data_IF_606232886135
#
_entry.id   IF_606232886135
#
_cell.length_a   1.000
_cell.length_b   1.000
_cell.length_c   1.000
_cell.angle_alpha   90.00
_cell.angle_beta   90.00
_cell.angle_gamma   90.00
#
_symmetry.space_group_name_H-M   'P 1'
#
loop_
_entity.id
_entity.type
_entity.pdbx_description
1 polymer ?
#
# COMPACT_ATOMS: atom_id res chain seq x y z
N UNK A 1 -11.25 14.81 -8.14
CA UNK A 1 -10.39 15.97 -8.27
C UNK A 1 -8.95 14.78 -8.22
N UNK A 2 -8.42 14.43 -9.28
CA UNK A 2 -7.55 13.68 -9.39
C UNK A 2 -6.46 13.96 -10.68
N UNK A 3 -7.82 14.11 -11.56
CA UNK A 3 -7.50 15.01 -13.67
C UNK A 3 -6.26 15.93 -13.50
N UNK A 4 -5.88 16.82 -12.24
CA UNK A 4 -5.18 17.90 -12.43
C UNK A 4 -3.75 17.72 -11.87
N UNK A 5 -3.21 16.46 -11.75
CA UNK A 5 -2.03 16.87 -10.90
C UNK A 5 -0.66 16.24 -12.23
N UNK A 6 -1.56 15.57 -13.47
CA UNK A 6 -1.12 14.78 -14.21
C UNK A 6 -1.11 14.93 -15.77
N UNK A 7 -1.68 15.93 -15.82
CA UNK A 7 -2.26 16.30 -17.45
C UNK A 7 -0.98 17.43 -17.76
N UNK A 8 -0.28 17.20 -18.50
CA UNK A 8 0.96 18.29 -19.11
C UNK A 8 0.45 19.63 -19.43
N UNK A 9 -0.27 20.19 -18.69
CA UNK A 9 -0.75 21.66 -19.15
C UNK A 9 -1.51 22.51 -17.91
N UNK A 10 -1.37 21.02 -16.73
CA UNK A 10 -2.02 21.99 -15.21
C UNK A 10 -0.68 22.35 -14.81
N UNK A 11 -0.81 23.32 -13.86
CA UNK A 11 0.23 24.19 -13.00
C UNK A 11 -0.22 23.61 -11.71
N UNK A 12 1.18 22.12 -11.66
CA UNK A 12 0.84 21.65 -10.19
C UNK A 12 1.58 22.88 -9.38
N UNK A 13 1.02 23.46 -8.29
CA UNK A 13 2.08 24.35 -7.06
C UNK A 13 2.23 23.00 -6.38
N UNK A 14 3.64 23.14 -6.17
CA UNK A 14 4.69 21.87 -5.44
C UNK A 14 4.15 22.70 -4.06
N UNK A 15 3.32 22.58 -3.08
CA UNK A 15 3.49 23.25 -1.75
C UNK A 15 4.26 22.42 -0.92
N UNK A 16 4.06 22.92 0.63
CA UNK A 16 4.98 22.51 1.76
C UNK A 16 4.52 21.39 2.21
N UNK A 17 3.25 21.03 1.73
CA UNK A 17 2.54 19.36 2.39
C UNK A 17 2.67 18.51 1.29
N UNK A 18 3.19 18.80 0.26
CA UNK A 18 3.39 17.83 -0.78
C UNK A 18 5.06 17.90 -0.57
N UNK A 19 5.43 18.34 0.18
CA UNK A 19 7.27 18.08 0.14
C UNK A 19 7.24 17.66 1.24
N UNK A 20 6.43 17.45 2.30
CA UNK A 20 6.72 17.11 3.63
C UNK A 20 6.01 15.27 3.44
N UNK A 21 5.01 14.92 2.84
CA UNK A 21 4.82 14.01 2.05
C UNK A 21 5.56 12.98 1.45
N UNK A 22 6.36 13.61 0.34
CA UNK A 22 7.31 13.04 -0.32
C UNK A 22 8.65 12.96 0.15
N UNK A 23 9.05 13.67 1.22
CA UNK A 23 10.25 13.00 2.13
C UNK A 23 9.65 12.34 2.87
N UNK A 24 8.09 12.08 4.10
CA UNK A 24 7.99 11.14 4.23
C UNK A 24 7.86 9.54 3.58
N UNK A 25 7.89 9.65 2.81
CA UNK A 25 7.40 8.26 1.36
C UNK A 25 8.85 7.98 1.19
N UNK A 26 10.06 8.78 0.96
CA UNK A 26 11.23 8.24 0.93
C UNK A 26 12.20 7.57 2.15
N UNK A 27 11.49 8.58 3.29
CA UNK A 27 12.16 7.83 4.01
C UNK A 27 11.38 6.52 4.87
N UNK A 28 10.50 6.15 4.96
CA UNK A 28 9.90 4.94 4.88
C UNK A 28 10.08 3.91 3.76
N UNK A 29 10.35 4.77 2.75
CA UNK A 29 10.78 3.42 1.51
C UNK A 29 12.04 2.89 1.85
N UNK A 30 13.30 4.26 2.24
CA UNK A 30 14.49 3.51 2.91
C UNK A 30 14.45 2.92 4.06
N UNK A 31 13.11 2.71 4.42
CA UNK A 31 13.17 1.97 6.11
C UNK A 31 12.57 0.41 5.51
N UNK A 32 11.35 0.65 4.47
CA UNK A 32 11.29 -0.75 3.79
C UNK A 32 12.09 -1.83 3.43
N UNK A 33 13.12 -0.65 2.68
CA UNK A 33 14.02 -1.60 1.63
C UNK A 33 14.67 -2.30 2.11
N UNK A 34 14.66 -2.71 3.49
CA UNK A 34 15.29 -3.87 4.08
C UNK A 34 14.46 -5.53 3.47
N UNK A 35 13.68 -5.25 2.14
CA UNK A 35 12.95 -6.78 1.88
C UNK A 35 14.63 -7.07 1.52
N UNK A 36 14.06 -8.06 2.32
CA UNK A 36 15.16 -9.44 2.19
C UNK A 36 14.97 -10.30 0.99
N UNK A 37 15.90 -10.94 0.53
CA UNK A 37 15.66 -12.11 -0.91
C UNK A 37 14.50 -12.92 0.00
N UNK A 38 13.29 -13.21 -0.89
CA UNK A 38 12.32 -14.10 -0.55
C UNK A 38 12.98 -15.72 0.46
N UNK A 39 12.51 -15.97 1.48
CA UNK A 39 12.94 -17.11 1.88
C UNK A 39 11.78 -18.43 1.56
N UNK A 40 12.63 -19.64 1.22
CA UNK A 40 11.57 -20.95 0.69
C UNK A 40 11.97 -21.65 1.33
N UNK A 41 11.23 -22.47 2.39
CA UNK A 41 10.69 -23.44 3.02
C UNK A 41 9.46 -24.12 3.67
N UNK A 42 9.65 -24.92 4.11
CA UNK A 42 8.50 -25.76 4.56
C UNK A 42 7.72 -25.01 5.75
N UNK A 43 8.50 -24.59 6.54
CA UNK A 43 8.41 -23.65 7.93
C UNK A 43 8.02 -21.73 7.67
N UNK A 44 8.24 -21.31 6.39
CA UNK A 44 8.14 -20.10 5.43
C UNK A 44 6.52 -19.93 5.43
N UNK A 45 6.05 -18.93 5.95
CA UNK A 45 4.70 -18.80 5.78
C UNK A 45 4.44 -17.23 5.19
N UNK A 46 3.82 -17.13 3.66
CA UNK A 46 3.61 -16.15 3.36
C UNK A 46 2.11 -15.07 3.70
N UNK A 47 2.05 -13.83 4.44
CA UNK A 47 1.16 -13.39 5.07
C UNK A 47 0.52 -11.74 4.42
N UNK A 48 -0.66 -11.93 3.43
CA UNK A 48 -1.52 -10.86 3.04
C UNK A 48 -2.02 -9.76 4.06
N UNK A 49 -1.63 -8.67 4.21
CA UNK A 49 -1.98 -7.70 5.16
C UNK A 49 -3.23 -6.73 3.93
N UNK A 50 -4.22 -6.92 4.13
CA UNK A 50 -5.27 -5.98 3.08
C UNK A 50 -5.94 -4.57 4.39
N UNK A 51 -5.97 -3.69 3.83
CA UNK A 51 -6.59 -2.66 4.57
C UNK A 51 -7.33 -1.47 3.30
N UNK A 52 -8.71 -1.12 4.15
CA UNK A 52 -9.50 0.01 3.06
C UNK A 52 -9.22 1.25 3.88
N UNK A 53 -8.70 2.28 3.57
CA UNK A 53 -8.64 3.47 3.59
C UNK A 53 -9.30 4.19 3.09
N UNK A 54 -10.20 5.87 3.66
CA UNK A 54 -10.56 6.56 3.27
C UNK A 54 -10.71 7.13 1.44
N UNK A 55 -9.71 6.63 0.91
CA UNK A 55 -9.15 7.33 -0.87
C UNK A 55 -8.82 6.04 -1.13
N UNK A 56 -8.60 4.83 -0.82
CA UNK A 56 -8.21 3.63 -1.57
C UNK A 56 -7.79 2.78 -0.80
N UNK A 57 -7.47 1.31 -1.27
CA UNK A 57 -7.06 0.15 -1.14
C UNK A 57 -5.38 -0.06 -0.64
N UNK A 58 -5.14 -0.68 0.74
CA UNK A 58 -3.51 -0.98 0.52
C UNK A 58 -3.74 -2.14 1.16
N UNK A 59 -2.59 -2.99 0.07
CA UNK A 59 -1.78 -4.36 0.48
C UNK A 59 -0.34 -4.83 1.24
N UNK A 60 -0.01 -5.55 1.87
CA UNK A 60 1.32 -5.61 2.31
C UNK A 60 1.65 -7.25 2.48
N UNK A 61 2.21 -7.77 1.75
CA UNK A 61 2.96 -9.11 1.92
C UNK A 61 3.95 -9.61 2.86
N UNK A 62 3.63 -10.23 3.46
CA UNK A 62 4.89 -10.37 4.42
C UNK A 62 5.25 -12.11 4.30
N UNK A 63 6.46 -12.35 4.90
CA UNK A 63 7.06 -13.31 5.44
C UNK A 63 7.47 -13.78 6.99
N UNK A 64 6.53 -15.30 7.24
CA UNK A 64 7.01 -15.28 8.55
C UNK A 64 7.70 -16.77 8.53
N UNK A 65 8.53 -17.16 9.79
CA UNK A 65 8.88 -18.72 10.06
C UNK A 65 8.22 -19.02 11.57
N UNK A 66 8.08 -20.06 11.21
CA UNK A 66 7.55 -20.44 12.87
C UNK A 66 8.73 -20.54 13.91
N UNK A 67 8.30 -19.43 14.57
CA UNK A 67 8.79 -18.68 15.97
C UNK A 67 9.43 -17.43 15.69
N UNK A 68 9.01 -16.64 13.99
CA UNK A 68 9.35 -15.20 14.52
C UNK A 68 8.25 -14.47 15.08
N UNK A 69 8.41 -13.19 15.62
CA UNK A 69 7.35 -12.58 16.70
C UNK A 69 7.03 -11.54 15.44
N UNK A 70 7.95 -11.53 14.62
CA UNK A 70 7.29 -9.98 13.01
C UNK A 70 7.80 -10.58 11.69
N UNK A 71 7.31 -10.53 10.73
CA UNK A 71 7.38 -11.11 9.85
C UNK A 71 8.49 -9.90 9.09
N UNK A 72 8.93 -10.41 7.90
CA UNK A 72 9.58 -10.01 7.25
C UNK A 72 8.76 -8.80 6.04
N UNK A 73 8.67 -7.49 5.67
CA UNK A 73 8.02 -7.29 4.44
C UNK A 73 8.47 -7.88 3.09
N UNK A 74 7.69 -8.49 1.78
CA UNK A 74 8.34 -8.84 0.89
C UNK A 74 7.62 -7.33 -0.44
N UNK A 75 6.34 -6.73 -0.21
CA UNK A 75 6.53 -5.89 -0.57
C UNK A 75 5.08 -5.33 -0.28
N UNK A 76 4.72 -4.12 -0.77
CA UNK A 76 3.51 -2.85 -0.64
C UNK A 76 2.97 -2.54 -1.62
N UNK A 77 1.66 -2.27 -1.89
CA UNK A 77 1.08 -2.07 -3.19
C UNK A 77 -0.22 -0.91 -2.99
N UNK A 78 -0.71 -0.44 -3.53
CA UNK A 78 -2.01 0.71 -3.27
C UNK A 78 -2.55 1.09 -4.38
N UNK A 79 -3.91 1.43 -4.20
CA UNK A 79 -4.52 1.30 -5.08
C UNK A 79 -5.98 2.42 -4.69
N UNK A 80 -6.01 3.59 -5.10
CA UNK A 80 -7.45 4.88 -5.25
C UNK A 80 -8.63 4.07 -5.42
N UNK A 81 -9.43 4.37 -4.72
CA UNK A 81 -10.99 4.04 -5.22
C UNK A 81 -10.74 4.72 -7.14
N UNK A 82 -11.67 3.99 -7.91
CA UNK A 82 -12.63 4.23 -9.08
C UNK A 82 -13.77 4.04 -8.84
N UNK A 83 -14.44 5.18 -9.92
CA UNK A 83 -15.82 5.12 -10.36
C UNK A 83 -16.62 5.03 -8.88
N UNK A 84 -17.43 4.39 -8.79
CA UNK A 84 -18.61 4.13 -7.43
C UNK A 84 -17.72 3.64 -6.52
N UNK A 85 -16.97 2.30 -6.26
CA UNK A 85 -16.17 2.89 -4.98
C UNK A 85 -15.97 2.83 -4.31
N UNK A 86 -15.64 4.43 -4.71
CA UNK A 86 -15.50 5.46 -3.43
C UNK A 86 -16.57 5.56 -2.27
N UNK A 87 -18.09 5.47 -3.09
CA UNK A 87 -18.95 5.36 -2.19
C UNK A 87 -19.50 4.23 -1.62
N UNK A 88 -18.77 2.73 -1.20
CA UNK A 88 -18.94 2.14 -1.44
C UNK A 88 -19.09 1.65 0.34
N UNK A 89 -19.61 1.43 0.95
CA UNK A 89 -20.18 1.44 2.65
C UNK A 89 -18.55 0.56 3.06
N UNK A 90 -18.43 0.58 4.73
CA UNK A 90 -17.12 0.25 5.02
C UNK A 90 -16.89 -1.14 4.97
N UNK A 91 -17.87 -2.27 4.81
CA UNK A 91 -17.89 -3.55 4.82
C UNK A 91 -17.79 -4.04 3.28
N UNK A 92 -18.16 -3.38 2.56
CA UNK A 92 -17.86 -3.43 0.94
C UNK A 92 -16.25 -3.08 0.51
N UNK A 93 -15.69 -2.13 1.13
CA UNK A 93 -14.55 -1.79 1.07
C UNK A 93 -13.36 -2.97 1.79
N UNK A 94 -13.87 -3.25 3.00
CA UNK A 94 -12.88 -4.45 3.21
C UNK A 94 -13.39 -5.72 2.05
N UNK A 95 -14.27 -5.81 1.89
CA UNK A 95 -14.43 -7.43 1.16
C UNK A 95 -13.45 -7.04 -0.29
N UNK A 96 -13.82 -5.71 -0.63
CA UNK A 96 -12.90 -5.12 -1.75
C UNK A 96 -11.01 -5.64 -1.74
N UNK A 97 -11.33 -4.82 -0.60
CA UNK A 97 -9.65 -4.97 -0.65
C UNK A 97 -9.29 -6.85 -0.01
N UNK A 98 -9.80 -7.32 0.26
CA UNK A 98 -9.38 -8.76 0.40
C UNK A 98 -9.56 -9.02 -1.00
N UNK A 99 -10.81 -9.29 -1.96
CA UNK A 99 -10.53 -9.00 -3.07
C UNK A 99 -9.30 -9.18 -4.22
N UNK A 100 -9.14 -7.67 -4.33
CA UNK A 100 -8.21 -7.38 -4.80
C UNK A 100 -7.07 -7.79 -4.23
N UNK A 101 -6.26 -8.11 -3.20
CA UNK A 101 -5.55 -8.29 -2.95
C UNK A 101 -4.79 -10.07 -3.13
N UNK A 102 -5.16 -10.91 -3.81
CA UNK A 102 -4.95 -12.09 -4.70
C UNK A 102 -4.76 -11.96 -5.79
#
# INVERSE_FOLDING_TARGET
MWLFLTQKKNYFEWGPKQQQAFEQIKQEIARAVALGPVQTGPAVQNVLYTASGEHGLTWSLWQKTSGETQGRPLGFWSRGYQGSEAHYTLTEKEILAAYEGV
#
